data_IF_225986541645
#
_entry.id   IF_225986541645
#
_cell.length_a   1.000
_cell.length_b   1.000
_cell.length_c   1.000
_cell.angle_alpha   90.00
_cell.angle_beta   90.00
_cell.angle_gamma   90.00
#
_symmetry.space_group_name_H-M   'P 1'
#
loop_
_entity.id
_entity.type
_entity.pdbx_description
1 polymer ?
#
# COMPACT_ATOMS: atom_id res chain seq x y z
N UNK A 1 -13.46 -4.89 -13.87
CA UNK A 1 -13.51 -3.46 -12.82
C UNK A 1 -13.25 -3.99 -11.52
N UNK A 2 -12.31 -3.68 -10.87
CA UNK A 2 -12.13 -3.27 -9.42
C UNK A 2 -12.05 -2.55 -8.87
N UNK A 3 -12.53 -2.63 -7.47
CA UNK A 3 -12.99 -1.67 -6.92
C UNK A 3 -11.89 -1.87 -5.58
N UNK A 4 -11.12 -0.75 -4.91
CA UNK A 4 -10.19 -1.63 -4.08
C UNK A 4 -10.77 -0.74 -2.35
N UNK A 5 -10.88 -0.91 -1.92
CA UNK A 5 -10.90 -0.25 -0.35
C UNK A 5 -9.76 -0.35 0.59
N UNK A 6 -9.04 0.27 1.03
CA UNK A 6 -7.71 0.50 1.73
C UNK A 6 -7.46 1.31 3.14
N UNK A 7 -7.74 0.34 4.01
CA UNK A 7 -7.17 1.29 5.12
C UNK A 7 -6.18 0.57 5.73
N UNK A 8 -5.15 1.55 6.91
CA UNK A 8 -4.25 1.56 7.01
C UNK A 8 -3.44 2.48 7.46
N UNK A 9 -2.02 2.69 8.31
CA UNK A 9 -1.39 3.56 9.03
C UNK A 9 -0.22 3.84 8.06
N UNK A 10 -0.20 5.51 8.08
CA UNK A 10 1.37 6.27 7.36
C UNK A 10 1.31 6.86 8.99
N UNK A 11 3.19 6.32 9.30
CA UNK A 11 3.63 7.10 10.39
C UNK A 11 5.30 7.12 9.74
N UNK A 12 5.67 8.31 9.92
CA UNK A 12 6.91 8.82 9.28
C UNK A 12 7.71 9.56 10.23
N UNK A 13 8.72 10.27 10.13
CA UNK A 13 9.77 11.04 10.97
C UNK A 13 10.05 12.40 9.99
N UNK A 14 9.97 13.74 10.63
CA UNK A 14 10.25 14.88 9.72
C UNK A 14 11.50 14.67 9.03
N UNK A 15 12.57 14.44 9.62
CA UNK A 15 13.67 13.82 8.59
C UNK A 15 13.02 13.27 7.63
N UNK A 16 12.76 11.74 7.97
CA UNK A 16 11.90 10.81 6.27
C UNK A 16 11.60 11.51 5.56
N UNK A 17 10.33 12.76 5.90
CA UNK A 17 9.51 13.01 5.20
C UNK A 17 10.07 14.22 4.03
N UNK A 18 11.31 15.22 4.59
CA UNK A 18 12.48 15.76 4.00
C UNK A 18 12.83 15.23 2.97
N UNK A 19 13.74 14.18 3.36
CA UNK A 19 14.29 13.23 2.45
C UNK A 19 13.22 12.75 1.20
N UNK A 20 12.08 12.48 1.76
CA UNK A 20 11.35 11.96 0.51
C UNK A 20 10.76 13.45 -0.30
N UNK A 21 10.03 14.68 0.47
CA UNK A 21 10.01 15.74 -0.43
C UNK A 21 10.96 16.07 -1.31
N UNK A 22 12.49 15.51 -1.12
CA UNK A 22 13.80 16.33 -1.79
C UNK A 22 13.80 15.05 -3.03
N UNK A 23 12.90 13.75 -3.64
CA UNK A 23 13.58 12.69 -3.95
C UNK A 23 14.42 12.27 -3.65
N UNK A 24 14.88 11.99 -2.38
CA UNK A 24 15.80 11.91 -1.55
C UNK A 24 15.49 10.25 -1.44
N UNK A 25 15.86 8.73 -2.63
CA UNK A 25 15.12 7.36 -1.65
C UNK A 25 15.42 7.65 -0.23
N UNK A 26 14.05 6.74 0.08
CA UNK A 26 14.30 6.34 1.53
C UNK A 26 13.41 4.91 1.52
N UNK A 27 14.43 3.58 2.34
CA UNK A 27 14.30 2.41 2.25
C UNK A 27 12.48 2.55 2.88
N UNK A 28 12.06 1.82 2.48
CA UNK A 28 10.45 1.36 3.15
C UNK A 28 10.71 0.40 4.38
N UNK A 29 12.00 -0.02 5.19
CA UNK A 29 11.99 0.22 6.91
C UNK A 29 11.94 1.59 7.64
N UNK A 30 12.64 2.36 7.14
CA UNK A 30 12.72 3.86 7.77
C UNK A 30 11.55 4.22 8.30
N UNK A 31 10.26 4.03 7.70
CA UNK A 31 8.92 4.49 7.85
C UNK A 31 8.08 3.52 7.79
N UNK A 32 6.66 3.66 9.09
CA UNK A 32 6.12 2.89 8.78
C UNK A 32 4.72 3.09 7.72
N UNK A 33 4.81 2.27 6.67
CA UNK A 33 3.20 2.42 5.76
C UNK A 33 2.52 0.93 5.61
N UNK A 34 1.41 0.61 6.34
CA UNK A 34 1.45 -0.61 6.27
C UNK A 34 -0.31 -0.70 5.90
N UNK A 35 -0.87 -1.69 5.64
CA UNK A 35 -2.46 -1.46 5.60
C UNK A 35 -3.10 -2.73 5.00
N UNK A 36 -4.69 -2.07 5.49
CA UNK A 36 -5.21 -4.18 4.93
C UNK A 36 -5.93 -3.57 3.32
N UNK A 37 -6.41 -4.22 2.82
CA UNK A 37 -7.31 -4.55 1.44
C UNK A 37 -8.36 -5.24 1.35
N UNK A 38 -9.32 -4.40 1.16
CA UNK A 38 -10.80 -5.50 0.37
C UNK A 38 -10.68 -4.96 -0.74
N UNK A 39 -11.06 -5.83 -1.93
CA UNK A 39 -11.58 -6.05 -3.49
C UNK A 39 -12.54 -6.21 -3.61
N UNK A 40 -13.47 -5.54 -4.47
CA UNK A 40 -14.67 -5.67 -4.84
C UNK A 40 -14.61 -5.65 -6.45
N UNK A 41 -15.22 -6.85 -6.89
CA UNK A 41 -15.70 -6.92 -8.35
C UNK A 41 -16.75 -7.67 -9.05
N UNK A 42 -16.96 -7.59 -10.17
CA UNK A 42 -17.97 -8.56 -10.73
C UNK A 42 -17.81 -9.76 -11.95
N UNK A 43 -15.81 -9.60 -11.76
CA UNK A 43 -15.55 -10.26 -12.68
C UNK A 43 -15.48 -11.60 -12.32
N UNK A 44 -15.65 -12.54 -13.18
CA UNK A 44 -15.55 -13.99 -12.40
C UNK A 44 -14.47 -14.76 -12.52
N UNK A 45 -13.33 -14.13 -12.96
CA UNK A 45 -11.96 -14.80 -13.24
C UNK A 45 -11.39 -14.05 -12.15
N UNK A 46 -11.61 -12.86 -11.52
CA UNK A 46 -11.01 -12.39 -10.10
C UNK A 46 -11.49 -13.13 -9.23
N UNK A 47 -12.26 -13.67 -9.07
CA UNK A 47 -13.21 -13.72 -7.64
C UNK A 47 -12.39 -14.69 -6.61
N UNK A 48 -11.40 -14.54 -6.81
CA UNK A 48 -10.40 -14.91 -5.81
C UNK A 48 -9.93 -13.75 -5.02
N UNK A 49 -9.89 -12.55 -5.54
CA UNK A 49 -9.75 -11.18 -5.11
C UNK A 49 -10.89 -10.91 -3.72
N UNK A 50 -11.78 -11.54 -4.05
CA UNK A 50 -13.05 -11.17 -3.25
C UNK A 50 -12.97 -12.06 -1.93
N UNK A 51 -12.69 -13.22 -1.93
CA UNK A 51 -12.25 -14.67 -1.36
C UNK A 51 -11.24 -14.23 -0.57
N UNK A 52 -10.10 -13.67 -0.75
CA UNK A 52 -9.05 -13.45 0.07
C UNK A 52 -8.58 -12.11 0.62
N UNK A 53 -8.03 -12.63 1.98
CA UNK A 53 -7.36 -11.25 2.72
C UNK A 53 -6.17 -10.83 2.50
N UNK A 54 -6.06 -9.65 2.09
CA UNK A 54 -4.54 -9.12 1.87
C UNK A 54 -3.98 -7.89 3.02
N UNK A 55 -2.75 -8.22 3.08
CA UNK A 55 -2.25 -7.12 3.64
C UNK A 55 -1.30 -6.48 2.53
N UNK A 56 -0.57 -5.04 2.69
CA UNK A 56 -0.14 -4.63 2.06
C UNK A 56 1.33 -3.28 2.91
N UNK A 57 2.26 -3.47 1.63
CA UNK A 57 3.37 -2.35 2.16
C UNK A 57 3.21 -1.14 1.20
N UNK A 58 2.98 0.44 1.59
CA UNK A 58 3.08 1.14 0.93
C UNK A 58 4.77 1.88 1.04
N UNK A 59 5.30 2.32 -0.26
CA UNK A 59 6.01 2.99 -0.41
C UNK A 59 5.68 4.82 -1.00
N UNK A 60 6.16 5.49 -0.02
CA UNK A 60 6.03 6.85 -1.06
C UNK A 60 6.81 7.32 -1.58
N UNK A 61 6.84 7.78 -2.76
CA UNK A 61 7.70 7.74 -3.77
C UNK A 61 7.63 10.04 -4.22
N UNK A 62 7.15 10.29 -2.83
CA UNK A 62 7.13 11.75 -2.95
C UNK A 62 5.31 12.41 -3.95
N UNK A 63 5.95 11.69 -4.98
CA UNK A 63 4.64 12.71 -6.15
C UNK A 63 3.15 11.13 -6.26
N UNK A 64 4.10 9.93 -6.09
CA UNK A 64 2.78 8.99 -5.88
C UNK A 64 3.50 8.09 -4.65
N UNK A 65 2.16 7.30 -4.95
CA UNK A 65 2.29 6.14 -3.77
C UNK A 65 2.63 4.68 -4.48
N UNK A 66 3.34 3.55 -4.17
CA UNK A 66 3.39 2.64 -5.05
C UNK A 66 2.82 1.45 -3.79
N UNK A 67 2.07 0.53 -3.57
CA UNK A 67 1.26 -0.05 -2.96
C UNK A 67 1.73 -1.73 -3.35
N UNK A 68 2.38 -2.75 -2.65
CA UNK A 68 3.02 -3.93 -2.85
C UNK A 68 1.97 -4.85 -2.10
N UNK A 69 0.55 -5.29 -2.72
CA UNK A 69 -0.21 -5.95 -1.96
C UNK A 69 0.14 -7.43 -2.12
N UNK A 70 0.26 -8.37 -0.83
CA UNK A 70 0.26 -9.79 -0.75
C UNK A 70 -0.68 -10.61 0.18
N UNK A 71 -1.30 -11.21 -0.41
CA UNK A 71 -2.69 -12.09 0.13
C UNK A 71 -1.87 -12.89 1.34
N UNK A 72 -2.69 -13.54 2.10
CA UNK A 72 -2.31 -14.21 3.46
C UNK A 72 -2.58 -15.50 2.87
N UNK A 73 -1.93 -16.39 3.05
CA UNK A 73 -2.14 -17.76 3.11
C UNK A 73 -1.72 -18.82 3.49
#
# INVERSE_FOLDING_TARGET
>A
MVQVHTTGFHRTSDDVDARIAAGVPVEPGEYYFRLTSLFETDEPSLSWLTETQFVGVGEDLGDAIRIHFYAVV
#
